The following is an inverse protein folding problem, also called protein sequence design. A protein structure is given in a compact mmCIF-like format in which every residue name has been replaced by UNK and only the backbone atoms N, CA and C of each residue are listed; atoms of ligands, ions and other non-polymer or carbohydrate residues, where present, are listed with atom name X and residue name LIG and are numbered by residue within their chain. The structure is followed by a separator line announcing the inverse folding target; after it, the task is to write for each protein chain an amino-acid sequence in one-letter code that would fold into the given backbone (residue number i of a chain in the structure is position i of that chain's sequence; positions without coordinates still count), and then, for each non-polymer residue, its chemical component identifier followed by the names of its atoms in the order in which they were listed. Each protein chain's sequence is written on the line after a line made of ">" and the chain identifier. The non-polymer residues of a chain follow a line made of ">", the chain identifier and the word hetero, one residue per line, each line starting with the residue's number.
data_IF_592868878070
#
_entry.id   IF_592868878070
#
_cell.length_a   1.000
_cell.length_b   1.000
_cell.length_c   1.000
_cell.angle_alpha   90.00
_cell.angle_beta   90.00
_cell.angle_gamma   90.00
#
_symmetry.space_group_name_H-M   'P 1'
#
loop_
_entity.id
_entity.type
_entity.pdbx_description
1 polymer ?
#
# COMPACT_ATOMS: atom_id res chain seq x y z
N UNK A 1 -8.67 15.17 27.66
CA UNK A 1 -8.67 14.45 26.42
C UNK A 1 -7.47 14.44 25.77
N UNK A 2 -6.99 13.39 25.83
CA UNK A 2 -5.44 13.33 24.48
C UNK A 2 -6.09 13.90 23.61
N UNK A 3 -5.35 14.87 23.29
CA UNK A 3 -5.10 15.20 21.42
C UNK A 3 -4.72 14.33 20.71
N UNK A 4 -5.82 13.60 19.76
CA UNK A 4 -5.91 12.45 18.99
C UNK A 4 -4.71 13.17 17.76
N UNK A 5 -5.24 14.78 17.35
CA UNK A 5 -4.21 15.42 16.13
C UNK A 5 -3.26 16.47 16.71
N UNK A 6 -2.25 16.35 16.36
CA UNK A 6 -0.61 16.46 16.27
C UNK A 6 -0.44 17.64 15.16
N UNK A 7 0.04 18.89 15.49
CA UNK A 7 0.20 19.83 14.29
C UNK A 7 -0.94 19.90 13.52
N UNK A 8 -0.77 19.69 12.15
CA UNK A 8 -1.25 20.28 10.97
C UNK A 8 -2.22 19.55 9.65
N UNK A 9 -1.36 18.22 10.28
CA UNK A 9 -1.54 16.88 9.42
C UNK A 9 -1.53 15.61 9.92
N UNK A 10 -0.82 15.36 11.15
CA UNK A 10 -0.71 14.12 12.22
C UNK A 10 -1.71 13.82 12.65
N UNK A 11 -1.88 12.43 13.27
CA UNK A 11 -2.65 12.21 13.86
C UNK A 11 -2.33 11.19 14.86
N UNK A 12 -2.14 10.82 16.02
CA UNK A 12 -1.54 9.93 17.21
C UNK A 12 -2.66 8.93 17.24
N UNK A 13 -1.92 7.83 17.68
CA UNK A 13 -3.24 6.63 18.35
C UNK A 13 -2.66 5.88 19.42
N UNK A 14 -3.25 6.32 20.55
CA UNK A 14 -2.48 6.62 21.98
C UNK A 14 -2.89 4.97 22.05
N UNK A 15 -3.49 4.47 21.87
CA UNK A 15 -4.16 2.94 22.19
C UNK A 15 -3.12 2.13 21.43
N UNK A 16 -1.96 2.40 20.89
CA UNK A 16 -1.00 1.80 19.87
C UNK A 16 -1.52 0.18 19.17
N UNK A 17 -2.29 0.82 18.13
CA UNK A 17 -3.02 -0.65 17.43
C UNK A 17 -1.46 -1.08 16.74
N UNK A 18 -1.09 -3.04 16.72
CA UNK A 18 -0.27 -3.23 16.33
C UNK A 18 -0.29 -3.69 15.03
N UNK A 19 0.45 -4.08 14.24
CA UNK A 19 0.26 -5.25 13.18
C UNK A 19 0.81 -6.41 13.58
N UNK A 20 -0.18 -7.39 13.63
CA UNK A 20 -0.54 -9.05 14.53
C UNK A 20 -0.03 -9.68 12.94
N UNK A 21 -0.09 -9.47 11.81
CA UNK A 21 0.75 -10.17 10.77
C UNK A 21 0.74 -9.36 9.38
N UNK A 22 1.73 -9.37 8.84
CA UNK A 22 1.87 -9.14 7.39
C UNK A 22 2.57 -9.97 6.51
N UNK A 23 2.06 -10.19 5.19
CA UNK A 23 2.18 -11.04 4.01
C UNK A 23 2.46 -10.37 2.86
N UNK A 24 2.65 -11.03 2.01
CA UNK A 24 3.55 -10.15 0.59
C UNK A 24 3.83 -10.94 -0.24
N UNK A 25 3.49 -11.02 -1.30
CA UNK A 25 2.80 -11.98 -2.90
C UNK A 25 3.43 -10.81 -3.84
N UNK A 26 4.74 -11.25 -4.48
CA UNK A 26 5.23 -10.78 -5.86
C UNK A 26 4.86 -11.75 -6.54
N UNK A 27 5.14 -10.75 -7.71
CA UNK A 27 5.45 -11.41 -9.13
C UNK A 27 6.62 -12.25 -9.78
N UNK A 28 6.53 -13.06 -10.56
CA UNK A 28 8.27 -13.48 -11.32
C UNK A 28 8.99 -12.16 -11.63
N UNK A 29 9.28 -11.05 -11.94
CA UNK A 29 10.14 -10.01 -12.11
C UNK A 29 10.39 -9.70 -10.47
N UNK A 30 10.16 -9.51 -9.62
CA UNK A 30 10.21 -8.81 -8.74
C UNK A 30 10.76 -10.31 -7.57
N UNK A 31 10.67 -11.23 -8.09
CA UNK A 31 11.48 -12.23 -7.41
C UNK A 31 12.42 -12.86 -7.84
N UNK A 32 12.79 -11.94 -8.80
CA UNK A 32 14.54 -11.61 -9.17
C UNK A 32 15.33 -10.92 -8.47
N UNK A 33 14.66 -9.94 -8.18
CA UNK A 33 15.25 -8.63 -6.96
C UNK A 33 15.80 -9.03 -5.93
N UNK A 34 16.81 -7.97 -5.43
CA UNK A 34 17.28 -7.70 -3.75
C UNK A 34 16.18 -8.74 -2.67
N UNK A 35 15.30 -7.78 -3.16
CA UNK A 35 14.23 -8.56 -1.79
C UNK A 35 13.53 -9.98 -1.75
N UNK A 36 13.73 -10.70 -2.67
CA UNK A 36 13.59 -11.74 -2.99
C UNK A 36 13.13 -12.99 -2.08
N UNK A 37 14.15 -12.61 -1.24
CA UNK A 37 13.95 -13.57 -0.13
C UNK A 37 12.67 -12.97 1.29
N UNK A 38 12.18 -11.76 1.01
CA UNK A 38 11.81 -11.34 1.81
C UNK A 38 9.90 -11.56 1.52
N UNK A 39 9.71 -12.18 0.72
CA UNK A 39 8.55 -12.17 0.00
C UNK A 39 7.74 -13.98 0.84
N UNK A 40 6.66 -13.97 1.41
CA UNK A 40 6.20 -14.72 1.81
C UNK A 40 5.64 -15.90 0.47
N UNK A 41 5.15 -14.82 -0.39
CA UNK A 41 5.44 -16.15 -2.25
C UNK A 41 5.76 -15.34 -3.47
N UNK A 42 6.43 -15.89 -4.14
CA UNK A 42 6.39 -15.39 -5.66
C UNK A 42 5.47 -16.21 -6.62
N UNK A 43 4.84 -15.26 -7.47
CA UNK A 43 4.09 -15.91 -8.45
C UNK A 43 5.35 -17.01 -9.60
N UNK A 44 4.37 -18.01 -9.92
CA UNK A 44 5.10 -18.63 -10.91
C UNK A 44 4.92 -18.21 -12.49
N UNK A 45 3.81 -17.60 -12.51
CA UNK A 45 3.39 -16.92 -14.09
C UNK A 45 2.91 -15.52 -13.57
N UNK A 46 3.02 -14.73 -14.81
CA UNK A 46 2.16 -13.36 -14.83
C UNK A 46 0.85 -13.39 -14.48
N UNK A 47 -0.01 -14.38 -14.85
CA UNK A 47 -1.51 -14.51 -14.99
C UNK A 47 -2.17 -15.13 -13.79
N UNK A 48 -1.11 -16.26 -12.95
CA UNK A 48 -1.78 -16.48 -11.19
C UNK A 48 -2.56 -17.55 -11.99
N UNK A 49 -2.56 -18.58 -12.82
CA UNK A 49 -2.95 -19.46 -13.52
C UNK A 49 -5.02 -18.44 -13.88
N UNK A 50 -5.18 -17.36 -14.24
CA UNK A 50 -6.45 -17.00 -14.17
C UNK A 50 -6.50 -16.26 -15.85
N UNK A 51 -7.26 -16.32 -16.24
CA UNK A 51 -8.16 -15.90 -17.53
C UNK A 51 -7.36 -14.63 -18.36
N UNK A 52 -7.30 -13.58 -17.04
CA UNK A 52 -7.31 -11.79 -17.59
C UNK A 52 -6.16 -11.39 -16.29
N UNK A 53 -5.33 -10.39 -16.79
CA UNK A 53 -4.63 -9.88 -15.53
C UNK A 53 -4.98 -9.09 -14.60
N UNK A 54 -6.41 -8.59 -14.48
CA UNK A 54 -7.09 -8.29 -13.64
C UNK A 54 -7.68 -9.36 -12.81
N UNK A 55 -7.92 -10.18 -13.01
CA UNK A 55 -8.55 -11.45 -12.57
C UNK A 55 -7.26 -12.12 -11.52
N UNK A 56 -5.71 -12.45 -11.97
CA UNK A 56 -4.30 -12.20 -11.62
C UNK A 56 -3.74 -11.47 -10.49
N UNK A 57 -4.33 -9.86 -10.77
CA UNK A 57 -4.24 -9.19 -9.50
C UNK A 57 -5.20 -9.20 -8.12
N UNK A 58 -6.65 -9.41 -8.38
CA UNK A 58 -6.97 -10.20 -7.99
C UNK A 58 -6.81 -11.34 -6.87
N UNK A 59 -6.37 -12.29 -7.59
CA UNK A 59 -5.90 -13.92 -6.84
C UNK A 59 -4.48 -12.93 -6.12
N UNK A 60 -3.72 -12.08 -6.34
CA UNK A 60 -2.19 -11.63 -5.84
C UNK A 60 -2.81 -11.22 -4.56
N UNK A 61 -4.02 -10.45 -4.63
CA UNK A 61 -4.74 -9.62 -3.24
C UNK A 61 -5.23 -11.11 -2.22
N UNK A 62 -6.34 -11.87 -2.41
CA UNK A 62 -7.05 -12.82 -1.78
C UNK A 62 -5.35 -13.70 -1.39
N UNK A 63 -4.10 -14.11 -2.15
CA UNK A 63 -3.16 -14.83 -1.42
C UNK A 63 -2.55 -13.76 -0.66
N UNK A 64 -2.27 -12.64 -0.57
CA UNK A 64 -2.00 -12.06 0.55
C UNK A 64 -2.57 -11.91 1.58
N UNK A 65 -3.89 -11.57 1.32
CA UNK A 65 -4.75 -12.02 2.69
C UNK A 65 -4.92 -12.99 3.54
N UNK A 66 -4.99 -14.43 2.74
CA UNK A 66 -5.17 -15.42 2.97
C UNK A 66 -3.79 -16.17 4.23
N UNK A 67 -2.63 -15.64 3.62
CA UNK A 67 -0.95 -15.65 4.14
C UNK A 67 -1.12 -14.80 5.22
N UNK A 68 -1.66 -13.50 5.47
CA UNK A 68 -1.70 -12.24 6.58
C UNK A 68 -2.79 -13.39 7.58
N UNK A 69 -3.49 -13.76 7.20
CA UNK A 69 -4.54 -14.58 7.94
C UNK A 69 -4.08 -15.98 8.75
N UNK A 70 -3.21 -16.67 7.56
CA UNK A 70 -2.61 -17.99 8.44
C UNK A 70 -1.21 -17.43 9.34
N UNK A 71 -0.81 -16.46 9.03
CA UNK A 71 0.48 -16.33 9.72
C UNK A 71 -0.15 -15.44 10.95
N UNK A 72 -1.28 -14.83 11.32
CA UNK A 72 -1.73 -14.35 12.60
C UNK A 72 -2.84 -15.11 12.94
N UNK A 73 -2.61 -17.11 12.87
CA UNK A 73 -3.64 -18.05 13.15
C UNK A 73 -5.21 -17.01 12.99
N UNK A 74 -5.85 -16.49 12.06
CA UNK A 74 -7.07 -15.90 12.38
C UNK A 74 -7.82 -16.69 11.30
N UNK A 75 -9.11 -16.92 11.22
CA UNK A 75 -10.04 -16.59 10.09
C UNK A 75 -10.62 -15.16 9.95
N UNK A 76 -11.25 -15.28 8.31
CA UNK A 76 -11.66 -14.09 8.10
C UNK A 76 -12.77 -13.67 9.11
N UNK A 77 -13.62 -14.08 9.34
CA UNK A 77 -14.62 -13.73 10.39
C UNK A 77 -14.55 -13.50 11.41
N UNK A 78 -12.69 -13.45 11.82
CA UNK A 78 -12.59 -12.65 13.20
C UNK A 78 -11.87 -10.93 12.53
N UNK A 79 -12.21 -10.95 11.63
CA UNK A 79 -11.70 -9.53 11.23
C UNK A 79 -13.51 -8.69 11.22
N UNK A 80 -12.89 -7.41 11.39
CA UNK A 80 -14.19 -6.20 11.40
C UNK A 80 -14.21 -6.07 10.10
N UNK A 81 -13.47 -5.27 9.59
CA UNK A 81 -13.24 -4.90 8.00
C UNK A 81 -12.24 -5.18 7.34
N UNK A 82 -11.95 -4.71 5.98
CA UNK A 82 -11.03 -4.87 5.14
C UNK A 82 -11.11 -3.29 4.51
N UNK A 83 -9.81 -2.65 4.59
CA UNK A 83 -9.24 -1.79 3.69
C UNK A 83 -8.86 -1.87 2.45
N UNK A 84 -9.15 -1.99 1.26
CA UNK A 84 -8.00 -2.36 0.25
C UNK A 84 -8.63 -1.59 -0.99
N UNK A 85 -7.00 -1.41 -1.70
CA UNK A 85 -7.16 -0.88 -3.10
C UNK A 85 -5.87 -1.41 -3.85
N UNK A 86 -6.29 -0.81 -5.30
CA UNK A 86 -5.69 -1.01 -6.12
C UNK A 86 -4.95 0.39 -7.21
N UNK A 87 -4.50 -0.30 -8.38
CA UNK A 87 -4.62 0.94 -9.40
C UNK A 87 -5.30 0.96 -10.69
N UNK A 88 -6.37 0.24 -10.37
CA UNK A 88 -7.28 -0.54 -11.53
C UNK A 88 -8.52 1.03 -11.19
N UNK A 89 -9.27 1.59 -12.08
CA UNK A 89 -10.59 2.29 -11.96
C UNK A 89 -11.51 1.46 -10.77
N UNK A 90 -12.00 2.25 -10.19
CA UNK A 90 -13.19 1.69 -9.41
C UNK A 90 -12.90 0.55 -8.56
N UNK A 91 -11.17 0.83 -8.16
CA UNK A 91 -10.69 -0.61 -7.30
C UNK A 91 -11.56 -1.85 -7.85
N UNK A 92 -11.34 -2.33 -9.19
CA UNK A 92 -12.05 -3.47 -9.69
C UNK A 92 -11.79 -4.56 -9.06
N UNK A 93 -9.91 -4.72 -9.03
CA UNK A 93 -9.01 -6.09 -8.65
C UNK A 93 -9.76 -6.05 -6.74
N UNK A 94 -9.81 -4.91 -6.22
CA UNK A 94 -10.14 -4.86 -4.72
C UNK A 94 -11.25 -5.47 -4.35
N UNK A 95 -12.16 -4.92 -5.26
CA UNK A 95 -13.84 -5.22 -4.93
C UNK A 95 -14.03 -6.84 -5.66
N UNK A 96 -13.09 -7.24 -6.15
CA UNK A 96 -13.43 -8.77 -6.73
C UNK A 96 -12.30 -9.86 -5.76
N UNK A 97 -11.60 -9.44 -4.65
CA UNK A 97 -10.76 -10.00 -4.29
C UNK A 97 -11.76 -10.03 -2.68
N UNK A 98 -12.17 -8.93 -2.60
CA UNK A 98 -13.32 -8.71 -1.40
C UNK A 98 -14.46 -9.42 -1.11
N UNK A 99 -14.86 -9.73 -2.43
CA UNK A 99 -16.07 -10.12 -2.60
C UNK A 99 -16.38 -11.68 -1.94
N UNK A 100 -15.82 -12.25 -1.59
CA UNK A 100 -15.88 -13.83 -1.52
C UNK A 100 -15.35 -13.75 0.29
N UNK A 101 -15.04 -12.98 0.83
CA UNK A 101 -14.54 -12.97 2.11
C UNK A 101 -15.59 -12.42 3.16
N UNK A 102 -16.94 -11.69 2.82
CA UNK A 102 -18.35 -11.23 3.47
C UNK A 102 -17.70 -10.45 4.42
N UNK A 103 -16.71 -8.94 4.41
CA UNK A 103 -16.13 -9.02 5.40
C UNK A 103 -16.93 -6.79 4.75
N UNK A 104 -17.42 -6.58 5.82
CA UNK A 104 -17.67 -4.62 5.35
C UNK A 104 -16.22 -4.85 4.63
N UNK A 105 -16.28 -3.44 3.80
CA UNK A 105 -15.46 -3.52 2.69
C UNK A 105 -15.14 -1.92 2.36
N UNK A 106 -13.96 -1.19 2.46
CA UNK A 106 -13.77 -0.18 2.47
C UNK A 106 -12.85 0.20 0.72
N UNK A 107 -13.02 0.70 -0.24
CA UNK A 107 -12.62 1.09 -1.50
C UNK A 107 -11.34 1.95 -1.69
N UNK A 108 -10.27 1.55 -1.25
CA UNK A 108 -9.60 2.83 -1.34
C UNK A 108 -8.75 3.22 -2.95
N UNK A 109 -8.31 4.53 -3.46
CA UNK A 109 -8.22 5.00 -4.63
C UNK A 109 -7.06 5.76 -4.34
N UNK A 110 -5.98 5.55 -3.82
CA UNK A 110 -5.16 6.39 -3.51
C UNK A 110 -3.88 6.22 -4.35
N UNK A 111 -3.50 5.25 -5.08
CA UNK A 111 -2.57 4.84 -6.33
C UNK A 111 -1.23 4.37 -5.30
N UNK A 112 -0.08 5.36 -5.32
CA UNK A 112 1.05 4.62 -4.49
C UNK A 112 1.01 5.05 -3.22
N UNK A 113 0.00 5.76 -2.71
CA UNK A 113 -0.18 5.82 -1.56
C UNK A 113 -0.90 4.60 -0.46
N UNK A 114 -1.75 3.98 -1.51
CA UNK A 114 -2.65 2.89 -0.82
C UNK A 114 -2.38 2.36 0.28
N UNK A 115 -1.11 1.37 -0.09
CA UNK A 115 -1.06 0.79 1.72
C UNK A 115 -1.12 1.67 2.61
N UNK A 116 -0.10 2.84 2.71
CA UNK A 116 0.11 3.41 4.13
C UNK A 116 -1.56 4.00 4.03
N UNK A 117 -2.26 4.59 2.79
CA UNK A 117 -3.68 4.96 3.58
C UNK A 117 -4.48 3.69 4.08
N UNK A 118 -4.79 2.70 3.74
CA UNK A 118 -5.47 1.57 4.60
C UNK A 118 -4.84 1.05 5.65
N UNK A 119 -3.29 1.57 5.76
CA UNK A 119 -2.93 0.98 7.23
C UNK A 119 -3.39 2.22 8.12
N UNK A 120 -3.14 3.66 7.53
CA UNK A 120 -3.94 4.41 8.35
C UNK A 120 -5.39 4.35 8.72
N UNK A 121 -5.92 3.93 7.72
CA UNK A 121 -8.01 4.11 8.16
C UNK A 121 -7.98 2.43 8.79
N UNK A 122 -7.51 1.46 8.80
CA UNK A 122 -6.89 0.57 9.69
C UNK A 122 -7.06 0.88 11.03
N UNK A 123 -5.34 1.62 11.36
CA UNK A 123 -5.10 1.92 12.63
C UNK A 123 -5.54 2.83 13.44
N UNK A 124 -6.56 3.51 12.16
CA UNK A 124 -7.70 4.80 12.98
C UNK A 124 -8.68 3.62 13.75
N UNK A 125 -9.32 3.10 12.63
CA UNK A 125 -10.46 2.19 13.06
C UNK A 125 -10.30 1.78 14.74
N UNK A 126 -9.19 0.67 14.43
CA UNK A 126 -8.55 0.22 16.17
C UNK A 126 -8.42 0.93 17.15
N UNK A 127 -7.99 2.28 16.71
CA UNK A 127 -7.37 3.29 17.82
C UNK A 127 -8.32 3.69 18.33
N UNK A 128 -9.96 3.80 17.84
CA UNK A 128 -10.64 4.51 18.24
C UNK A 128 -11.99 3.62 18.69
N UNK A 129 -11.82 1.95 18.61
CA UNK A 129 -12.95 1.20 19.14
C UNK A 129 -13.96 0.58 18.10
N UNK A 130 -13.80 1.30 16.82
CA UNK A 130 -14.72 0.64 15.40
C UNK A 130 -14.47 -0.50 15.33
N UNK A 131 -13.10 -1.33 15.39
CA UNK A 131 -12.61 -2.46 15.35
C UNK A 131 -11.81 -3.25 16.04
N UNK A 132 -12.16 -4.36 16.58
CA UNK A 132 -10.85 -5.15 17.38
C UNK A 132 -9.85 -5.45 16.14
N UNK A 133 -9.91 -5.95 15.25
CA UNK A 133 -9.23 -6.23 13.96
C UNK A 133 -9.74 -5.68 12.52
N UNK A 134 -8.92 -4.69 11.83
CA UNK A 134 -8.91 -4.60 10.50
C UNK A 134 -7.93 -4.65 9.25
N UNK A 135 -7.87 -5.36 8.47
CA UNK A 135 -6.97 -5.38 7.79
C UNK A 135 -7.00 -4.68 6.34
N UNK A 136 -5.52 -4.09 6.12
CA UNK A 136 -5.08 -3.37 5.46
C UNK A 136 -4.57 -3.69 3.98
N UNK A 137 -5.15 -3.95 2.63
CA UNK A 137 -4.20 -4.40 1.78
C UNK A 137 -4.21 -3.74 0.43
N UNK A 138 -3.59 -4.23 -0.43
CA UNK A 138 -3.82 -3.33 -0.97
C UNK A 138 -2.43 -3.94 -2.53
N UNK A 139 -2.15 -3.73 -4.04
CA UNK A 139 -2.02 -4.71 -4.77
C UNK A 139 -1.60 -3.81 -5.98
N UNK A 140 -0.76 -4.12 -6.81
CA UNK A 140 -0.51 -3.84 -8.38
C UNK A 140 -0.15 -4.64 -9.24
N UNK A 141 -0.64 -5.04 -10.59
CA UNK A 141 -0.42 -5.49 -12.00
C UNK A 141 0.66 -5.13 -12.60
N UNK A 142 1.72 -5.39 -13.23
CA UNK A 142 2.29 -4.81 -14.41
C UNK A 142 1.09 -4.54 -15.78
N UNK A 143 1.09 -5.55 -15.87
CA UNK A 143 -0.15 -5.54 -17.14
C UNK A 143 -1.20 -4.87 -17.01
N UNK A 144 -2.05 -4.94 -15.85
CA UNK A 144 -3.13 -4.46 -16.31
C UNK A 144 -3.06 -3.24 -15.76
N UNK A 145 -2.04 -2.42 -14.87
CA UNK A 145 -1.92 -0.64 -14.73
C UNK A 145 -1.34 -0.49 -16.20
N UNK A 146 -0.25 -0.67 -16.60
CA UNK A 146 0.24 -0.31 -17.80
C UNK A 146 -1.03 -0.36 -19.16
N UNK A 147 -1.63 -1.02 -19.42
CA UNK A 147 -2.63 -1.23 -20.13
C UNK A 147 -3.82 -0.43 -20.08
N UNK A 148 -4.09 0.20 -18.57
CA UNK A 148 -5.31 1.16 -18.03
C UNK A 148 -4.27 2.93 -18.19
N UNK A 149 -2.91 2.62 -18.33
CA UNK A 149 -1.81 4.24 -17.67
C UNK A 149 -1.76 4.62 -19.15
N UNK A 150 -1.10 3.82 -20.14
CA UNK A 150 -0.44 3.82 -21.18
C UNK A 150 -1.50 4.39 -22.74
N UNK A 151 -1.18 5.29 -23.06
CA UNK A 151 -2.08 5.48 -24.03
C UNK A 151 -1.68 4.99 -25.73
N UNK A 152 -2.05 4.62 -26.96
CA UNK A 152 -3.72 4.01 -26.82
C UNK A 152 -3.31 2.55 -26.00
N UNK A 153 -4.51 2.36 -25.23
CA UNK A 153 -4.27 1.06 -24.37
C UNK A 153 -4.44 -0.31 -25.04
N UNK A 154 -4.25 -0.58 -25.72
CA UNK A 154 -4.40 -1.98 -26.25
C UNK A 154 -2.78 -2.32 -27.07
N UNK A 155 -2.08 -1.28 -27.15
CA UNK A 155 -0.91 -1.44 -27.60
C UNK A 155 0.24 -1.78 -26.65
N UNK A 156 0.56 -1.17 -25.38
CA UNK A 156 1.46 -1.00 -24.84
C UNK A 156 2.92 -0.65 -25.57
N UNK A 157 2.52 0.93 -25.18
CA UNK A 157 3.71 1.14 -25.94
C UNK A 157 5.26 0.72 -25.35
N UNK A 158 6.46 0.78 -25.96
CA UNK A 158 7.25 0.73 -25.72
C UNK A 158 8.20 1.57 -24.60
N UNK A 159 8.72 0.53 -23.40
CA UNK A 159 9.27 1.85 -22.34
C UNK A 159 10.42 2.59 -22.92
N UNK A 160 10.75 3.39 -22.62
CA UNK A 160 11.90 4.19 -22.32
C UNK A 160 12.81 3.58 -21.24
N UNK A 161 14.02 3.80 -21.23
CA UNK A 161 14.88 3.06 -20.40
C UNK A 161 14.45 3.74 -18.83
N UNK A 162 14.31 5.05 -18.75
CA UNK A 162 14.19 5.78 -17.51
C UNK A 162 12.89 5.57 -16.69
N UNK A 163 11.68 4.88 -17.62
CA UNK A 163 9.96 5.23 -17.18
C UNK A 163 10.80 3.50 -16.35
N UNK A 164 10.13 3.67 -15.10
CA UNK A 164 9.78 2.84 -13.89
C UNK A 164 8.56 2.09 -14.41
N UNK A 165 9.00 0.49 -13.47
CA UNK A 165 8.01 -0.29 -13.46
C UNK A 165 7.05 -0.79 -12.51
N UNK A 166 5.59 -0.69 -13.02
CA UNK A 166 4.97 -0.63 -12.23
C UNK A 166 4.81 -2.18 -11.53
N UNK A 167 5.26 -2.07 -10.60
CA UNK A 167 5.43 -3.91 -9.46
C UNK A 167 4.09 -4.81 -9.88
N UNK A 168 4.51 -5.74 -9.66
CA UNK A 168 3.28 -6.72 -9.61
C UNK A 168 3.32 -7.72 -8.16
N UNK A 169 2.71 -6.94 -7.58
CA UNK A 169 2.94 -7.17 -5.90
C UNK A 169 1.53 -7.29 -5.24
N UNK A 170 1.38 -7.67 -3.95
CA UNK A 170 0.25 -7.66 -3.20
C UNK A 170 1.18 -7.52 -1.74
N UNK A 171 0.71 -6.93 -0.64
CA UNK A 171 0.83 -6.94 0.46
C UNK A 171 -0.75 -6.34 1.49
N UNK A 172 -0.61 -7.61 2.44
CA UNK A 172 -1.36 -7.56 3.75
C UNK A 172 -1.02 -6.96 4.98
N UNK A 173 -1.68 -6.32 5.56
CA UNK A 173 -1.08 -5.99 7.23
C UNK A 173 -2.63 -6.32 7.93
N UNK A 174 -2.62 -7.29 9.50
CA UNK A 174 -3.85 -7.10 10.02
C UNK A 174 -3.47 -6.01 11.34
N UNK A 175 -4.24 -5.21 11.20
CA UNK A 175 -4.01 -4.03 12.38
C UNK A 175 -4.80 -4.60 14.14
N UNK A 176 -4.33 -4.89 15.05
CA UNK A 176 -5.34 -5.37 16.01
C UNK A 176 -5.32 -4.75 16.94
N UNK A 177 -5.76 -4.64 18.52
CA UNK A 177 -5.49 -4.20 19.56
C UNK A 177 -4.52 -4.94 20.62
N UNK A 178 -3.90 -4.44 21.49
CA UNK A 178 -2.96 -5.54 22.00
C UNK A 178 -2.43 -6.14 21.77
N UNK A 179 -1.73 -6.37 20.60
CA UNK A 179 -0.34 -7.08 20.35
C UNK A 179 0.74 -6.88 20.40
N UNK A 180 1.71 -7.52 20.05
CA UNK A 180 3.07 -7.49 20.50
C UNK A 180 4.31 -6.79 19.61
N UNK A 181 3.13 -5.93 18.88
CA UNK A 181 4.01 -5.62 18.01
C UNK A 181 4.64 -5.99 16.44
N UNK A 182 4.73 -5.22 15.81
CA UNK A 182 5.44 -3.81 15.58
C UNK A 182 3.92 -2.58 15.65
N UNK A 183 4.21 -1.69 16.62
CA UNK A 183 2.95 -0.69 16.58
C UNK A 183 2.74 0.48 15.87
N UNK A 184 1.78 1.04 15.56
CA UNK A 184 1.47 2.26 14.59
C UNK A 184 0.94 3.28 15.67
N UNK A 185 1.95 4.12 15.58
CA UNK A 185 2.06 5.70 16.43
C UNK A 185 1.38 6.37 16.23
N UNK A 186 1.38 6.39 15.02
CA UNK A 186 0.80 7.74 14.35
C UNK A 186 0.78 7.69 13.08
N UNK A 187 -0.04 9.16 12.04
CA UNK A 187 0.04 9.03 10.85
C UNK A 187 0.13 10.44 10.52
N UNK A 188 0.55 10.85 9.24
CA UNK A 188 1.03 12.11 8.68
C UNK A 188 0.28 12.26 7.07
N UNK A 189 -1.04 12.99 7.21
CA UNK A 189 -1.92 12.86 6.27
C UNK A 189 -1.22 13.89 4.93
N UNK A 190 -0.62 13.62 3.83
CA UNK A 190 -0.12 14.49 2.81
C UNK A 190 -1.01 15.36 2.18
N UNK A 191 -0.97 15.94 1.43
CA UNK A 191 -1.29 17.25 0.61
C UNK A 191 -1.20 17.06 -0.70
N UNK A 192 -2.08 17.47 -1.88
CA UNK A 192 -1.36 17.22 -3.21
C UNK A 192 -0.58 18.42 -3.29
N UNK A 193 0.35 18.11 -4.04
CA UNK A 193 1.65 18.88 -4.64
C UNK A 193 1.43 19.06 -6.12
N UNK A 194 1.19 19.82 -6.83
CA UNK A 194 1.71 20.17 -8.28
C UNK A 194 2.55 20.92 -8.23
N UNK A 195 3.75 20.25 -9.15
CA UNK A 195 5.18 21.05 -9.94
C UNK A 195 4.95 21.09 -11.13
N UNK A 196 3.44 20.96 -11.95
CA UNK A 196 3.91 21.25 -13.15
C UNK A 196 4.19 20.15 -14.00
N UNK A 197 4.98 19.69 -13.72
CA UNK A 197 5.73 17.99 -14.49
C UNK A 197 4.83 17.02 -15.33
N UNK A 198 5.13 17.53 -16.53
CA UNK A 198 4.80 17.13 -17.46
C UNK A 198 4.87 15.91 -18.32
N UNK A 199 6.14 15.39 -17.84
CA UNK A 199 6.91 14.14 -18.20
C UNK A 199 5.93 12.85 -17.92
N UNK A 200 5.52 12.58 -18.45
CA UNK A 200 4.76 10.85 -18.16
C UNK A 200 5.82 9.51 -18.02
N UNK A 201 6.97 10.14 -18.79
CA UNK A 201 8.12 8.99 -18.31
C UNK A 201 8.66 9.21 -16.89
N UNK A 202 8.79 10.28 -16.38
CA UNK A 202 9.30 10.41 -15.01
C UNK A 202 8.27 10.86 -13.49
N UNK A 203 8.10 9.76 -13.47
CA UNK A 203 6.89 10.06 -12.40
C UNK A 203 7.87 10.44 -11.10
N UNK A 204 8.50 9.77 -11.02
CA UNK A 204 9.32 9.83 -9.59
C UNK A 204 9.75 11.72 -9.41
N UNK A 205 9.70 12.15 -10.37
CA UNK A 205 9.85 14.06 -10.65
C UNK A 205 8.49 14.50 -10.23
N UNK A 206 7.52 13.87 -10.45
CA UNK A 206 6.14 14.15 -10.24
C UNK A 206 5.67 13.55 -8.83
N UNK A 207 6.47 12.79 -7.87
CA UNK A 207 5.76 12.54 -6.75
C UNK A 207 7.08 12.94 -5.53
N UNK A 208 8.13 13.48 -6.20
CA UNK A 208 9.08 13.62 -4.95
C UNK A 208 8.59 15.08 -4.10
N UNK A 209 7.89 15.93 -4.78
CA UNK A 209 7.97 17.48 -4.07
C UNK A 209 6.33 16.82 -3.08
N UNK A 210 5.84 15.51 -3.18
CA UNK A 210 4.20 15.35 -2.58
C UNK A 210 4.96 14.64 -1.30
N UNK A 211 6.33 13.78 -1.66
CA UNK A 211 6.70 12.84 -0.67
C UNK A 211 7.61 13.88 0.67
N UNK A 212 8.18 15.18 -0.16
CA UNK A 212 8.79 15.61 0.70
C UNK A 212 8.59 16.62 1.33
N UNK A 213 7.35 17.51 0.87
CA UNK A 213 6.29 17.97 1.59
C UNK A 213 5.72 17.20 3.03
N UNK A 214 5.56 15.79 3.04
CA UNK A 214 4.92 14.86 3.78
C UNK A 214 5.45 14.28 4.80
N UNK A 215 6.67 14.53 4.39
CA UNK A 215 7.89 13.91 5.13
C UNK A 215 8.46 15.27 6.37
N UNK A 216 8.62 16.10 5.46
CA UNK A 216 8.87 17.29 6.54
C UNK A 216 7.86 17.96 7.34
N UNK A 217 6.57 18.07 6.62
CA UNK A 217 5.02 18.12 7.84
C UNK A 217 5.22 16.86 9.05
N UNK A 218 5.53 15.66 8.85
CA UNK A 218 5.70 15.01 9.80
C UNK A 218 6.72 15.24 10.78
N UNK A 219 7.88 15.58 10.52
CA UNK A 219 9.36 15.95 11.07
C UNK A 219 8.72 17.20 12.00
N UNK A 220 7.95 18.31 11.90
CA UNK A 220 7.48 19.27 11.98
C UNK A 220 6.19 19.21 13.64
N UNK A 221 5.24 17.75 12.83
CA UNK A 221 4.54 17.85 13.58
C UNK A 221 4.59 17.31 15.08
N UNK A 222 5.79 15.72 14.70
CA UNK A 222 5.93 15.20 15.46
C UNK A 222 7.42 15.42 16.55
N UNK A 223 8.02 16.59 15.96
CA UNK A 223 9.23 17.54 16.22
C UNK A 223 10.36 16.38 16.34
N UNK A 224 10.45 15.64 15.85
CA UNK A 224 11.14 14.72 15.27
C UNK A 224 11.91 15.38 14.08
N UNK A 225 13.27 14.54 13.76
CA UNK A 225 14.08 14.66 13.05
C UNK A 225 14.51 13.30 12.17
N UNK A 226 15.58 13.20 10.85
CA UNK A 226 15.45 11.89 10.17
C UNK A 226 16.44 10.91 10.75
N UNK A 227 17.28 11.60 11.76
CA UNK A 227 18.24 10.42 12.79
C UNK A 227 17.45 10.13 13.85
N UNK A 228 16.00 10.67 13.97
CA UNK A 228 15.29 9.39 14.80
C UNK A 228 14.57 8.59 14.57
N UNK A 229 14.61 8.11 13.37
CA UNK A 229 14.37 6.91 12.70
C UNK A 229 15.27 5.84 12.00
N UNK A 230 15.40 4.48 12.24
CA UNK A 230 16.39 3.68 11.87
C UNK A 230 15.86 3.44 10.17
N UNK A 231 15.09 3.63 9.89
CA UNK A 231 14.28 3.80 8.20
C UNK A 231 13.37 4.50 7.78
N UNK A 232 13.41 4.98 7.09
CA UNK A 232 12.18 5.93 6.15
C UNK A 232 12.35 5.24 4.77
N UNK A 233 10.90 4.92 4.22
CA UNK A 233 10.94 4.26 3.01
C UNK A 233 9.77 5.21 2.68
N UNK A 234 9.78 5.22 1.40
CA UNK A 234 9.42 5.86 0.18
C UNK A 234 9.04 4.76 -1.32
N UNK A 235 7.66 5.31 -2.04
CA UNK A 235 7.65 4.92 -3.33
C UNK A 235 9.09 4.71 -3.82
N UNK A 236 9.04 3.97 -5.49
CA UNK A 236 10.43 4.23 -6.02
C UNK A 236 10.24 5.43 -6.87
N UNK A 237 11.17 6.43 -5.92
CA UNK A 237 11.08 8.16 -6.72
C UNK A 237 11.97 8.07 -7.83
N UNK A 238 12.75 6.97 -8.18
CA UNK A 238 13.66 7.04 -9.36
C UNK A 238 15.68 7.92 -8.81
N UNK A 239 16.10 8.15 -9.66
CA UNK A 239 17.54 8.70 -8.99
C UNK A 239 17.12 10.07 -9.15
N UNK A 240 16.36 10.87 -9.70
CA UNK A 240 16.33 12.16 -9.49
C UNK A 240 15.55 12.29 -8.26
N UNK A 241 14.68 11.77 -8.00
CA UNK A 241 13.93 12.04 -6.65
C UNK A 241 14.33 11.92 -5.32
N UNK A 242 15.38 10.85 -5.54
CA UNK A 242 16.10 10.47 -4.28
C UNK A 242 16.86 11.17 -3.79
N UNK A 243 17.32 12.26 -4.79
CA UNK A 243 18.59 13.03 -4.78
C UNK A 243 18.00 14.97 -4.25
N UNK A 244 16.76 14.46 -4.62
CA UNK A 244 15.94 15.68 -3.93
C UNK A 244 15.44 15.65 -2.61
#
# INVERSE_FOLDING_TARGET
>A
MNELRKGRQSIVFPNYPSIAASAAVAGKKEGKGPLRADFDQIAADTKLGQASWEKAESMLQKTAFELALEKASLACGDLDILFAGDLLNQCISSSFAARDTNLPFLGLYGACSTMAESLLLAASFVNAGYAKRAAALTSSHFASAERQYRFPLGYGGQRTPTAQWTVTASGCCIVSTGGKGPFIEGATIGKIQDFGIKDANNMGAAMAPAAIDTIRQHFEDFHRRPQDYDLIVTGDLGLLGKQI
#
